data_IF_530148803403
#
_entry.id   IF_530148803403
#
_cell.length_a   1.000
_cell.length_b   1.000
_cell.length_c   1.000
_cell.angle_alpha   90.00
_cell.angle_beta   90.00
_cell.angle_gamma   90.00
#
_symmetry.space_group_name_H-M   'P 1'
#
loop_
_entity.id
_entity.type
_entity.pdbx_description
1 polymer ?
#
# COMPACT_ATOMS: atom_id res chain seq x y z
N UNK A 1 -8.95 12.71 -4.33
CA UNK A 1 -7.89 11.84 -3.49
C UNK A 1 -7.52 12.08 -2.15
N UNK A 2 -7.18 11.65 -1.18
CA UNK A 2 -6.72 12.09 0.26
C UNK A 2 -5.68 11.66 0.60
N UNK A 3 -5.01 12.57 1.84
CA UNK A 3 -3.62 12.28 1.96
C UNK A 3 -3.47 12.87 3.62
N UNK A 4 -2.84 12.24 4.65
CA UNK A 4 -2.82 12.94 5.75
C UNK A 4 -2.19 14.61 6.13
N UNK A 5 -2.47 15.16 6.99
CA UNK A 5 -1.96 16.27 6.76
C UNK A 5 -0.86 16.33 7.48
N UNK A 6 0.60 16.15 7.23
CA UNK A 6 1.31 15.84 8.42
C UNK A 6 2.56 15.81 7.57
N UNK A 7 4.03 16.14 7.86
CA UNK A 7 5.49 15.78 7.75
C UNK A 7 5.79 14.87 7.56
N UNK A 8 6.43 14.83 6.25
CA UNK A 8 7.04 13.42 5.43
C UNK A 8 8.52 13.05 6.41
N UNK A 9 8.40 11.92 6.93
CA UNK A 9 9.67 11.23 7.65
C UNK A 9 10.81 11.65 7.36
N UNK A 10 11.04 11.80 6.00
CA UNK A 10 12.38 12.25 4.96
C UNK A 10 12.29 12.35 3.90
N UNK A 11 12.08 14.16 3.22
CA UNK A 11 12.65 14.11 2.07
C UNK A 11 13.91 13.42 1.33
N UNK A 12 13.37 12.70 0.26
CA UNK A 12 14.94 12.09 -0.40
C UNK A 12 14.94 12.49 -1.98
N UNK A 13 16.47 13.06 -1.73
CA UNK A 13 16.80 13.43 -3.52
C UNK A 13 16.87 11.89 -4.62
N UNK A 14 15.62 11.85 -4.86
CA UNK A 14 15.77 10.66 -6.14
C UNK A 14 17.13 10.25 -6.65
N UNK A 15 17.84 11.23 -7.51
CA UNK A 15 18.70 11.59 -8.62
C UNK A 15 19.97 10.47 -7.55
N UNK A 16 19.99 10.71 -6.28
CA UNK A 16 20.97 9.93 -5.61
C UNK A 16 20.82 8.45 -4.46
N UNK A 17 19.16 8.75 -4.63
CA UNK A 17 18.59 8.07 -3.29
C UNK A 17 19.09 8.43 -1.75
N UNK A 18 19.63 9.69 -0.95
CA UNK A 18 19.78 10.33 0.19
C UNK A 18 18.43 10.88 0.54
N UNK A 19 18.15 10.74 1.88
CA UNK A 19 17.56 11.91 2.19
C UNK A 19 18.18 13.44 2.19
N UNK A 20 17.57 14.11 2.56
CA UNK A 20 18.29 16.10 2.63
C UNK A 20 17.54 16.29 3.61
N UNK A 21 18.20 17.72 4.31
CA UNK A 21 17.69 18.47 5.25
C UNK A 21 16.20 19.34 5.28
N UNK A 22 15.36 18.90 3.79
CA UNK A 22 13.98 19.50 3.75
C UNK A 22 13.26 18.97 4.47
N UNK A 23 12.00 19.89 5.09
CA UNK A 23 11.02 19.20 5.02
C UNK A 23 9.97 19.33 4.25
N UNK A 24 8.87 18.84 3.77
CA UNK A 24 7.56 18.97 3.08
C UNK A 24 6.71 18.14 3.44
N UNK A 25 5.54 18.57 3.44
CA UNK A 25 4.41 17.92 3.84
C UNK A 25 3.75 16.83 2.97
N UNK A 26 3.26 15.53 3.63
CA UNK A 26 2.37 14.73 2.68
C UNK A 26 1.02 15.13 1.92
N UNK A 27 0.38 16.34 2.48
CA UNK A 27 -0.89 16.25 1.93
C UNK A 27 -0.58 17.22 0.44
N UNK A 28 0.30 18.59 0.90
CA UNK A 28 0.40 19.36 0.13
C UNK A 28 1.74 18.82 -1.12
N UNK A 29 2.35 17.89 -0.75
CA UNK A 29 3.06 17.02 -2.16
C UNK A 29 2.17 15.90 -2.83
N UNK A 30 1.31 15.21 -2.10
CA UNK A 30 0.41 14.50 -2.86
C UNK A 30 -0.55 15.74 -3.76
N UNK A 31 -0.55 16.76 -3.46
CA UNK A 31 -1.45 17.60 -4.74
C UNK A 31 -0.92 17.57 -5.88
N UNK A 32 0.56 17.17 -6.20
CA UNK A 32 0.72 17.28 -7.10
C UNK A 32 0.38 16.19 -7.80
N UNK A 33 0.44 14.69 -7.67
CA UNK A 33 -0.21 14.00 -8.43
C UNK A 33 -1.79 14.13 -8.27
N UNK A 34 -2.26 14.76 -7.29
CA UNK A 34 -3.87 15.35 -7.50
C UNK A 34 -4.71 15.98 -8.21
N UNK A 35 -3.07 17.14 -8.88
CA UNK A 35 -3.29 18.51 -9.85
C UNK A 35 -4.19 19.65 -8.98
N UNK A 36 -4.00 19.05 -7.37
CA UNK A 36 -4.78 20.09 -6.45
C UNK A 36 -6.01 19.18 -5.97
N UNK A 37 -6.64 18.12 -6.70
CA UNK A 37 -7.67 17.41 -6.14
C UNK A 37 -7.49 16.44 -5.02
N UNK A 38 -7.26 16.93 -3.74
CA UNK A 38 -6.59 16.19 -2.26
C UNK A 38 -7.25 17.00 -1.72
N UNK A 39 -7.85 15.98 -0.33
CA UNK A 39 -8.31 16.57 0.94
C UNK A 39 -7.56 16.03 2.29
N UNK A 40 -7.75 16.68 2.65
CA UNK A 40 -7.20 15.93 4.08
C UNK A 40 -7.59 14.61 4.16
N UNK A 41 -6.92 13.47 5.10
CA UNK A 41 -7.13 12.28 5.07
C UNK A 41 -8.49 12.35 6.49
N UNK A 42 -8.80 13.26 7.10
CA UNK A 42 -9.43 14.00 8.36
C UNK A 42 -11.12 13.76 7.67
N UNK A 43 -11.42 14.13 6.52
CA UNK A 43 -12.48 15.03 5.97
C UNK A 43 -13.00 13.65 5.34
N UNK A 44 -12.34 12.64 5.19
CA UNK A 44 -12.88 11.33 4.19
C UNK A 44 -13.96 10.57 5.30
N UNK A 45 -15.15 10.37 4.53
CA UNK A 45 -16.23 10.04 4.93
C UNK A 45 -16.17 8.39 4.60
N UNK A 46 -16.07 7.42 5.06
CA UNK A 46 -16.25 5.83 4.66
C UNK A 46 -17.55 5.72 3.89
N UNK A 47 -18.96 6.45 4.30
CA UNK A 47 -19.94 6.26 3.93
C UNK A 47 -19.87 7.09 2.47
N UNK A 48 -19.59 7.42 1.64
CA UNK A 48 -19.44 8.36 0.87
C UNK A 48 -18.84 7.43 -0.97
N UNK A 49 -18.02 6.35 -0.35
CA UNK A 49 -17.23 5.68 -1.05
C UNK A 49 -17.77 4.25 -1.35
N UNK A 50 -17.45 3.90 -2.43
CA UNK A 50 -17.93 2.02 -2.74
C UNK A 50 -16.21 1.28 -2.51
N UNK A 51 -15.25 2.16 -2.17
CA UNK A 51 -14.13 1.10 -2.10
C UNK A 51 -12.77 1.71 -1.96
N UNK A 52 -11.58 1.33 -1.31
CA UNK A 52 -10.38 2.19 -0.85
C UNK A 52 -9.76 1.64 -1.73
N UNK A 53 -8.34 2.08 -2.28
CA UNK A 53 -7.35 1.38 -3.06
C UNK A 53 -6.40 2.77 -2.23
N UNK A 54 -5.43 1.85 -1.89
CA UNK A 54 -3.81 2.13 -1.00
C UNK A 54 -2.42 1.82 -1.98
N UNK A 55 -2.41 3.26 -2.72
CA UNK A 55 -1.20 2.52 -3.69
C UNK A 55 0.47 2.48 -2.81
N UNK A 56 1.32 2.25 -3.80
CA UNK A 56 2.62 1.79 -3.29
C UNK A 56 3.18 3.18 -3.11
N UNK A 57 5.02 2.83 -3.15
CA UNK A 57 5.44 3.68 -2.54
C UNK A 57 6.60 3.47 -1.28
N UNK A 58 7.59 3.94 -1.22
CA UNK A 58 7.99 4.38 0.55
C UNK A 58 7.60 4.87 1.30
N UNK A 59 6.58 6.23 1.03
CA UNK A 59 5.72 6.65 1.81
C UNK A 59 5.02 6.02 2.67
N UNK A 60 4.49 4.83 2.07
CA UNK A 60 3.99 4.24 2.92
C UNK A 60 4.37 3.63 3.81
N UNK A 61 5.76 3.01 3.99
CA UNK A 61 6.56 2.34 4.94
C UNK A 61 6.74 3.42 5.84
N UNK A 62 6.42 4.73 5.70
CA UNK A 62 7.67 5.71 6.26
C UNK A 62 6.74 6.60 6.89
N UNK A 63 5.72 7.05 6.10
CA UNK A 63 4.56 8.25 6.34
C UNK A 63 2.93 7.74 7.24
N UNK A 64 2.81 6.58 6.07
CA UNK A 64 1.45 6.05 6.41
C UNK A 64 1.64 4.65 7.66
N UNK A 65 2.66 4.28 7.74
CA UNK A 65 2.99 3.55 8.48
C UNK A 65 4.90 3.96 9.18
N UNK A 66 5.45 3.08 10.01
CA UNK A 66 6.65 3.13 10.10
C UNK A 66 7.79 1.48 9.70
N UNK A 67 6.99 0.74 8.98
CA UNK A 67 7.67 -0.53 8.69
C UNK A 67 9.10 -0.41 7.93
N UNK A 68 9.75 0.80 7.29
CA UNK A 68 11.00 1.22 6.56
C UNK A 68 11.99 1.26 7.92
N UNK A 69 11.89 1.57 8.97
CA UNK A 69 12.45 1.43 10.25
C UNK A 69 12.33 0.97 11.75
N UNK A 70 11.00 0.00 11.61
CA UNK A 70 10.48 -0.84 12.72
C UNK A 70 10.71 -2.12 12.43
N UNK A 71 10.36 -2.17 10.76
CA UNK A 71 10.06 -3.80 9.86
C UNK A 71 8.80 -4.30 11.01
N UNK A 72 9.00 -5.29 11.73
CA UNK A 72 7.97 -5.91 12.26
C UNK A 72 6.95 -5.65 13.40
N UNK A 73 7.85 -5.06 14.08
CA UNK A 73 7.33 -3.82 15.35
C UNK A 73 6.39 -2.48 14.65
N UNK A 74 6.25 -2.46 13.75
CA UNK A 74 6.00 -1.12 13.01
C UNK A 74 4.52 -1.01 13.33
N UNK A 75 4.05 0.43 13.86
CA UNK A 75 2.44 0.78 13.75
C UNK A 75 2.16 1.45 12.57
N UNK A 76 1.07 1.53 11.97
CA UNK A 76 0.16 2.10 11.03
C UNK A 76 -0.06 3.22 11.59
N UNK A 77 -0.16 4.47 10.68
CA UNK A 77 -0.52 5.34 11.42
C UNK A 77 -2.08 5.84 11.74
N UNK A 78 -2.43 6.37 12.72
CA UNK A 78 -3.85 6.17 12.92
C UNK A 78 -5.18 6.41 12.12
N UNK A 79 -5.13 7.54 11.68
CA UNK A 79 -6.18 7.85 10.77
C UNK A 79 -6.40 6.83 9.69
N UNK A 80 -5.20 6.88 9.03
CA UNK A 80 -5.04 5.10 8.23
C UNK A 80 -5.82 3.96 8.76
N UNK A 81 -5.36 3.84 9.21
CA UNK A 81 -5.29 2.25 10.71
C UNK A 81 -7.32 2.38 10.53
N UNK A 82 -7.77 3.72 11.03
CA UNK A 82 -9.04 3.68 11.41
C UNK A 82 -9.71 3.65 9.89
N UNK A 83 -9.09 4.48 9.12
CA UNK A 83 -9.91 4.57 7.92
C UNK A 83 -10.03 2.72 7.27
N UNK A 84 -8.85 2.05 7.01
CA UNK A 84 -8.82 1.01 6.89
C UNK A 84 -9.98 -0.37 7.54
N UNK A 85 -9.79 -0.15 9.14
CA UNK A 85 -10.39 -0.81 9.86
C UNK A 85 -12.71 -0.40 9.60
N UNK A 86 -12.51 1.23 9.06
CA UNK A 86 -13.84 1.54 8.77
C UNK A 86 -14.58 1.20 7.14
N UNK A 87 -13.96 0.87 6.25
CA UNK A 87 -13.68 0.36 5.07
C UNK A 87 -14.20 -1.19 5.10
N UNK A 88 -13.52 -2.03 5.99
CA UNK A 88 -13.71 -3.20 6.22
C UNK A 88 -14.63 -3.62 6.99
N UNK A 89 -15.34 -3.01 8.08
CA UNK A 89 -15.74 -2.85 9.16
C UNK A 89 -17.18 -2.55 8.03
N UNK A 90 -17.34 -1.87 7.04
CA UNK A 90 -18.56 -1.06 6.38
C UNK A 90 -18.36 -2.53 4.66
N UNK A 91 -17.62 -3.70 5.11
CA UNK A 91 -17.88 -4.57 4.28
C UNK A 91 -17.79 -4.34 2.74
N UNK A 92 -17.02 -3.02 2.63
CA UNK A 92 -15.87 -2.21 1.18
C UNK A 92 -14.91 -2.82 0.82
N UNK A 93 -14.58 -3.53 -0.58
CA UNK A 93 -13.57 -3.83 -0.51
C UNK A 93 -12.44 -2.82 -0.98
N UNK A 94 -11.21 -3.58 -0.55
CA UNK A 94 -9.84 -3.00 -0.48
C UNK A 94 -8.65 -3.25 -1.59
N UNK A 95 -8.07 -2.41 -2.17
CA UNK A 95 -7.21 -2.66 -2.87
C UNK A 95 -5.81 -2.37 -2.48
N UNK A 96 -4.48 -3.01 -2.50
CA UNK A 96 -3.32 -2.45 -1.95
C UNK A 96 -2.14 -2.78 -3.02
N UNK A 97 -1.08 -2.23 -3.95
CA UNK A 97 -0.47 -2.51 -4.16
C UNK A 97 1.38 -1.99 -4.05
N UNK A 98 1.84 -2.91 -4.21
CA UNK A 98 3.78 -2.62 -3.91
C UNK A 98 3.55 -3.07 -2.63
N UNK A 99 4.34 -1.88 -1.99
CA UNK A 99 4.39 -2.08 -0.68
C UNK A 99 3.31 -1.88 0.90
N UNK A 100 2.35 -1.49 -0.25
CA UNK A 100 1.13 -0.99 0.84
C UNK A 100 0.38 -2.13 1.15
N UNK A 101 0.42 -3.49 0.89
CA UNK A 101 -0.30 -4.27 1.79
C UNK A 101 0.54 -5.35 3.19
N UNK A 102 1.26 -4.53 3.36
CA UNK A 102 1.55 -4.25 5.02
C UNK A 102 0.76 -3.46 6.00
N UNK A 103 0.26 -2.65 5.41
CA UNK A 103 -1.14 -1.79 5.79
C UNK A 103 -2.17 -2.77 6.57
N UNK A 104 -2.58 -3.61 5.59
CA UNK A 104 -3.42 -4.46 6.08
C UNK A 104 -2.91 -5.68 6.35
N UNK A 105 -1.75 -5.82 6.17
CA UNK A 105 -1.07 -7.43 7.20
C UNK A 105 -0.56 -6.66 8.91
N UNK A 106 -0.94 -5.26 9.29
CA UNK A 106 -1.14 -5.11 10.44
C UNK A 106 -2.62 -4.75 10.99
N UNK A 107 -3.54 -4.57 10.59
CA UNK A 107 -4.54 -4.22 10.33
C UNK A 107 -5.62 -4.89 10.20
N UNK A 108 -5.60 -5.77 9.68
CA UNK A 108 -6.38 -6.92 9.63
C UNK A 108 -5.85 -8.47 9.35
N UNK A 109 -5.63 -9.21 10.81
CA UNK A 109 -5.33 -10.40 11.74
C UNK A 109 -5.00 -11.58 10.77
N UNK A 110 -4.57 -12.17 9.93
CA UNK A 110 -5.01 -13.31 9.41
C UNK A 110 -5.45 -13.10 8.20
N UNK A 111 -5.15 -12.12 7.38
CA UNK A 111 -5.49 -11.71 5.69
C UNK A 111 -4.50 -12.29 4.66
N UNK A 112 -4.98 -12.74 3.54
CA UNK A 112 -4.02 -13.18 2.85
C UNK A 112 -3.47 -12.11 1.65
N UNK A 113 -2.64 -11.95 1.43
CA UNK A 113 -2.29 -11.12 0.47
C UNK A 113 -0.67 -11.76 -0.21
N UNK A 114 -0.53 -10.40 -1.69
CA UNK A 114 0.93 -10.84 -2.25
C UNK A 114 1.58 -9.36 -2.05
N UNK A 115 2.62 -9.63 -2.23
CA UNK A 115 3.94 -8.33 -1.87
C UNK A 115 4.93 -8.88 -3.62
N UNK A 116 4.61 -10.12 -4.55
CA UNK A 116 5.11 -10.69 -5.35
C UNK A 116 5.34 -11.88 -4.85
N UNK A 117 6.83 -12.29 -4.96
CA UNK A 117 7.63 -13.42 -4.83
C UNK A 117 7.85 -13.57 -3.37
N UNK A 118 8.20 -14.47 -2.30
CA UNK A 118 8.59 -15.29 -1.57
C UNK A 118 10.16 -15.13 -1.38
N UNK A 119 10.97 -15.11 -2.82
CA UNK A 119 12.89 -15.73 -3.49
C UNK A 119 12.95 -14.55 -3.55
N UNK A 120 14.41 -14.17 -2.97
CA UNK A 120 14.92 -12.98 -3.16
C UNK A 120 15.89 -13.18 -4.19
N UNK A 121 15.66 -12.69 -5.35
CA UNK A 121 16.22 -12.55 -6.91
C UNK A 121 16.23 -10.83 -7.44
N UNK A 122 17.08 -10.78 -8.34
CA UNK A 122 17.68 -9.33 -8.99
C UNK A 122 15.73 -8.64 -9.67
N UNK A 123 15.24 -9.72 -9.62
CA UNK A 123 13.66 -9.37 -10.59
C UNK A 123 13.07 -9.09 -9.41
N UNK A 124 13.03 -9.69 -7.96
CA UNK A 124 12.45 -9.49 -6.81
C UNK A 124 13.37 -9.20 -5.30
N UNK A 125 13.99 -7.96 -5.68
CA UNK A 125 14.90 -7.30 -4.41
C UNK A 125 14.42 -7.24 -3.10
N UNK A 126 12.88 -7.04 -2.78
CA UNK A 126 12.41 -7.45 -1.51
C UNK A 126 11.39 -8.69 -0.70
N UNK A 127 12.06 -9.26 -1.57
CA UNK A 127 10.93 -10.50 -1.11
C UNK A 127 11.27 -11.45 0.57
N UNK A 128 11.87 -10.72 0.78
CA UNK A 128 12.03 -10.75 2.44
C UNK A 128 10.53 -10.17 3.11
N UNK A 129 9.91 -9.47 2.42
CA UNK A 129 8.72 -8.83 3.49
C UNK A 129 7.50 -10.03 2.77
N UNK A 130 7.17 -10.90 2.40
CA UNK A 130 6.75 -11.72 2.34
C UNK A 130 7.24 -12.97 3.67
N UNK A 131 8.10 -12.89 3.76
CA UNK A 131 8.54 -13.79 5.02
C UNK A 131 7.77 -12.93 6.31
N UNK A 132 8.50 -11.70 6.61
CA UNK A 132 7.85 -10.67 7.40
C UNK A 132 6.23 -10.63 7.96
N UNK A 133 5.61 -10.71 6.57
CA UNK A 133 4.09 -10.61 6.71
C UNK A 133 3.96 -11.98 6.96
N UNK A 134 4.44 -13.57 6.77
CA UNK A 134 3.64 -14.63 7.24
C UNK A 134 4.17 -14.83 9.08
N UNK A 135 5.23 -13.99 9.20
CA UNK A 135 5.83 -14.50 10.68
C UNK A 135 4.79 -13.49 11.52
N UNK A 136 3.79 -12.63 10.77
CA UNK A 136 3.23 -11.18 11.52
C UNK A 136 1.59 -12.24 11.68
N UNK A 137 1.71 -13.76 11.03
CA UNK A 137 0.13 -14.16 10.73
C UNK A 137 -0.60 -14.26 9.92
N UNK A 138 0.06 -13.61 8.46
CA UNK A 138 -0.68 -13.33 7.47
C UNK A 138 -0.24 -14.28 6.77
N UNK A 139 -0.85 -14.77 5.40
CA UNK A 139 -1.01 -15.62 4.29
C UNK A 139 -0.24 -14.73 3.27
N UNK A 140 1.05 -14.94 3.07
CA UNK A 140 1.59 -14.56 1.68
C UNK A 140 1.44 -15.41 0.36
N UNK A 141 0.90 -15.19 -0.71
CA UNK A 141 0.74 -15.88 -2.02
C UNK A 141 1.55 -15.30 -2.77
N UNK A 142 2.16 -16.55 -3.53
CA UNK A 142 3.26 -15.63 -4.32
C UNK A 142 2.44 -15.37 -5.86
N UNK A 143 2.72 -14.57 -6.35
CA UNK A 143 2.23 -13.97 -7.95
C UNK A 143 2.75 -13.34 -8.76
N UNK A 144 3.03 -13.40 -9.79
CA UNK A 144 3.96 -12.64 -10.77
C UNK A 144 3.37 -11.48 -10.77
N UNK A 145 3.97 -10.10 -11.60
CA UNK A 145 3.62 -9.03 -11.81
C UNK A 145 2.30 -8.49 -12.23
N UNK A 146 2.18 -9.11 -13.52
CA UNK A 146 0.56 -9.08 -14.05
C UNK A 146 -0.65 -9.78 -12.92
N UNK A 147 -0.44 -10.70 -12.27
CA UNK A 147 -1.33 -11.47 -11.61
C UNK A 147 -1.34 -10.86 -10.14
N UNK A 148 -2.67 -10.68 -9.47
CA UNK A 148 -2.94 -10.51 -8.40
C UNK A 148 -3.86 -11.43 -7.26
N UNK A 149 -4.06 -11.21 -5.95
CA UNK A 149 -4.33 -12.50 -4.88
C UNK A 149 -5.54 -11.58 -4.44
N UNK A 150 -6.56 -12.40 -4.06
CA UNK A 150 -7.97 -11.48 -3.41
C UNK A 150 -8.27 -12.19 -2.40
N UNK A 151 -7.98 -11.37 -1.28
CA UNK A 151 -8.70 -12.62 -0.15
C UNK A 151 -10.46 -11.98 -0.37
N UNK A 152 -10.84 -12.97 -0.54
CA UNK A 152 -12.45 -13.16 -0.39
C UNK A 152 -12.81 -13.10 1.07
N UNK A 153 -12.73 -13.08 1.93
CA UNK A 153 -13.17 -13.07 3.50
C UNK A 153 -13.11 -11.59 3.47
N UNK A 154 -12.08 -10.83 3.42
CA UNK A 154 -11.64 -9.61 3.99
C UNK A 154 -11.85 -8.69 2.84
N UNK A 155 -12.58 -9.13 1.67
CA UNK A 155 -12.55 -8.24 -0.11
C UNK A 155 -11.31 -7.58 0.03
N UNK A 156 -10.25 -8.17 0.46
CA UNK A 156 -8.99 -7.24 -0.15
C UNK A 156 -8.62 -7.96 -1.61
N UNK A 157 -7.33 -7.35 -2.46
CA UNK A 157 -7.09 -7.46 -3.62
C UNK A 157 -5.49 -6.65 -3.32
N UNK A 158 -4.69 -7.30 -3.85
CA UNK A 158 -3.43 -7.37 -3.66
C UNK A 158 -2.07 -7.41 -5.06
N UNK A 159 -1.43 -6.44 -5.27
CA UNK A 159 -0.26 -6.48 -6.80
C UNK A 159 0.67 -6.29 -6.15
N UNK A 160 1.82 -6.98 -6.97
CA UNK A 160 3.28 -6.53 -6.63
C UNK A 160 3.22 -5.44 -6.81
N UNK A 161 3.29 -4.98 -8.14
CA UNK A 161 3.48 -3.63 -8.93
C UNK A 161 5.09 -3.48 -9.12
N UNK A 162 6.04 -2.36 -8.37
CA UNK A 162 7.23 -2.21 -8.70
C UNK A 162 7.77 -3.02 -7.22
N UNK A 163 7.36 -4.09 -6.46
CA UNK A 163 8.27 -5.03 -6.16
C UNK A 163 8.52 -5.71 -6.57
N UNK A 164 8.59 -5.60 -8.04
CA UNK A 164 9.16 -6.37 -9.24
C UNK A 164 9.70 -5.19 -9.68
N UNK A 165 10.62 -5.78 -10.17
CA UNK A 165 11.88 -5.42 -11.30
C UNK A 165 11.09 -5.41 -12.69
N UNK A 166 10.10 -4.61 -12.95
CA UNK A 166 9.60 -5.34 -14.44
C UNK A 166 9.64 -4.08 -15.25
N UNK A 167 9.42 -3.94 -16.50
CA UNK A 167 8.72 -3.09 -17.36
C UNK A 167 7.59 -2.36 -17.07
N UNK A 168 7.18 -1.43 -16.99
CA UNK A 168 6.52 -0.07 -16.56
C UNK A 168 5.07 -0.66 -17.19
N UNK A 169 4.86 -1.10 -18.14
CA UNK A 169 3.83 -2.07 -19.01
C UNK A 169 3.35 -3.24 -18.29
N UNK A 170 4.32 -3.84 -18.03
CA UNK A 170 3.64 -5.06 -17.11
C UNK A 170 3.13 -5.11 -15.69
N UNK A 171 3.68 -3.70 -15.04
CA UNK A 171 3.32 -2.84 -13.67
C UNK A 171 1.66 -2.63 -13.98
N UNK A 172 1.85 -1.52 -15.26
CA UNK A 172 0.62 -0.67 -15.46
C UNK A 172 -0.21 -2.00 -15.70
N UNK A 173 -0.50 -3.42 -16.52
CA UNK A 173 -0.84 -4.09 -16.31
C UNK A 173 -1.79 -4.98 -15.48
N UNK A 174 -1.04 -5.08 -14.21
CA UNK A 174 -0.74 -5.74 -13.38
C UNK A 174 -1.84 -4.95 -12.38
N UNK A 175 -1.49 -4.12 -12.03
CA UNK A 175 -2.42 -2.73 -11.55
C UNK A 175 -4.06 -2.45 -11.96
N UNK A 176 -4.08 -3.13 -13.43
CA UNK A 176 -5.24 -2.42 -14.26
C UNK A 176 -6.09 -4.07 -13.66
N UNK A 177 -5.33 -5.15 -13.55
CA UNK A 177 -6.17 -6.18 -13.01
C UNK A 177 -6.58 -6.06 -11.66
N UNK A 178 -5.72 -5.55 -10.84
CA UNK A 178 -5.71 -5.40 -9.22
C UNK A 178 -7.08 -4.35 -9.45
N UNK A 179 -7.55 -2.85 -9.99
CA UNK A 179 -8.66 -2.17 -10.31
C UNK A 179 -9.30 -2.96 -10.93
N UNK A 180 -10.03 -3.88 -11.81
CA UNK A 180 -10.95 -4.73 -12.06
C UNK A 180 -11.81 -5.68 -11.25
N UNK A 181 -10.45 -6.49 -10.19
CA UNK A 181 -10.80 -7.30 -9.90
C UNK A 181 -11.43 -6.43 -8.66
N UNK A 182 -11.17 -5.84 -7.96
CA UNK A 182 -11.78 -4.58 -6.96
C UNK A 182 -13.13 -4.21 -7.14
N UNK A 183 -13.60 -3.35 -8.65
CA UNK A 183 -14.74 -3.30 -9.09
C UNK A 183 -15.25 -4.47 -9.05
N UNK A 184 -15.47 -5.94 -9.45
CA UNK A 184 -15.92 -6.73 -9.43
C UNK A 184 -16.56 -7.24 -7.17
N UNK A 185 -15.88 -6.61 -7.04
CA UNK A 185 -16.05 -7.21 -4.92
C UNK A 185 -17.35 -5.33 -4.31
N UNK A 186 -17.30 -4.76 -5.25
CA UNK A 186 -17.60 -3.07 -4.90
C UNK A 186 -19.24 -3.40 -5.01
#
# INVERSE_FOLDING_TARGET
MFAPNMDQMHVVNHCVGKPTAEKRNVLEESARIARGDVSDLDKLEVTAFDALVIPGGFGVAKNLSDWAVKGKEYTVQPQVEKLIKGFHAAGKPLAMCCISPVLAAKVLPGCEITVGQDKECKRWPNAQTATAMTEMGCKHVNKKVGEVHIDVKNKLVTSSAFMCNAPIHEVFDGVGVMVTELLKLA
#
